data_IF_950907451255
#
_entry.id   IF_950907451255
#
_cell.length_a   1.000
_cell.length_b   1.000
_cell.length_c   1.000
_cell.angle_alpha   90.00
_cell.angle_beta   90.00
_cell.angle_gamma   90.00
#
_symmetry.space_group_name_H-M   'P 1'
#
loop_
_entity.id
_entity.type
_entity.pdbx_description
1 polymer ?
#
# COMPACT_ATOMS: atom_id res chain seq x y z
N UNK A 1 -22.09 14.42 11.79
CA UNK A 1 -20.92 13.63 11.29
C UNK A 1 -20.16 14.19 9.75
N UNK A 2 -19.72 14.93 9.60
CA UNK A 2 -18.93 14.92 8.50
C UNK A 2 -18.40 13.93 7.71
N UNK A 3 -18.84 13.62 6.39
CA UNK A 3 -18.45 12.02 5.45
C UNK A 3 -17.00 12.91 4.71
N UNK A 4 -16.04 12.09 4.83
CA UNK A 4 -14.83 12.56 4.25
C UNK A 4 -14.98 10.99 2.69
N UNK A 5 -15.35 11.70 1.24
CA UNK A 5 -14.92 11.21 0.55
C UNK A 5 -13.53 10.53 0.03
N UNK A 6 -13.45 9.10 0.13
CA UNK A 6 -12.73 8.12 -0.05
C UNK A 6 -11.53 8.45 -1.35
N UNK A 7 -12.08 8.88 -2.59
CA UNK A 7 -11.34 9.60 -3.58
C UNK A 7 -10.34 10.81 -3.01
N UNK A 8 -9.31 11.18 -3.67
CA UNK A 8 -8.85 12.01 -3.25
C UNK A 8 -8.90 13.74 -4.18
N UNK A 9 -9.60 13.06 -5.36
CA UNK A 9 -10.23 13.62 -6.34
C UNK A 9 -11.64 14.36 -6.16
N UNK A 10 -12.35 13.59 -5.38
CA UNK A 10 -13.47 13.58 -5.21
C UNK A 10 -13.19 14.68 -3.88
N UNK A 11 -12.69 14.60 -3.21
CA UNK A 11 -12.63 15.35 -1.89
C UNK A 11 -12.35 16.56 -1.85
N UNK A 12 -11.40 16.92 -2.93
CA UNK A 12 -10.25 18.15 -3.20
C UNK A 12 -10.30 19.01 -4.57
N UNK A 13 -10.03 19.98 -4.75
CA UNK A 13 -9.34 20.53 -6.12
C UNK A 13 -8.09 20.16 -5.96
N UNK A 14 -7.87 19.58 -6.83
CA UNK A 14 -6.05 18.85 -6.73
C UNK A 14 -5.75 20.24 -8.12
N UNK A 15 -5.34 21.11 -8.41
CA UNK A 15 -4.20 21.60 -9.15
C UNK A 15 -2.80 21.20 -9.57
N UNK A 16 -2.58 21.05 -10.86
CA UNK A 16 -1.19 20.41 -10.91
C UNK A 16 -0.26 19.41 -9.92
N UNK A 17 -1.37 18.52 -10.28
CA UNK A 17 -1.18 17.19 -9.13
C UNK A 17 0.50 16.43 -9.39
N UNK A 18 0.81 16.34 -10.68
CA UNK A 18 2.35 15.68 -10.40
C UNK A 18 3.44 16.83 -10.00
N UNK A 19 3.53 18.07 -10.06
CA UNK A 19 4.48 19.31 -9.40
C UNK A 19 3.91 18.56 -7.49
N UNK A 20 3.05 18.53 -7.31
CA UNK A 20 2.83 18.65 -6.23
C UNK A 20 3.57 17.10 -5.73
N UNK A 21 3.07 16.32 -6.53
CA UNK A 21 4.36 14.89 -5.96
C UNK A 21 5.82 14.73 -5.85
N UNK A 22 6.05 15.91 -7.26
CA UNK A 22 7.37 15.92 -7.38
C UNK A 22 8.15 16.95 -6.15
N UNK A 23 7.39 17.96 -5.44
CA UNK A 23 7.59 17.98 -4.05
C UNK A 23 7.87 18.01 -2.99
N UNK A 24 6.95 16.65 -3.16
CA UNK A 24 7.05 15.54 -2.01
C UNK A 24 8.18 14.64 -2.51
N UNK A 25 8.60 14.31 -2.83
CA UNK A 25 9.62 13.70 -3.39
C UNK A 25 10.96 13.84 -2.75
N UNK A 26 11.12 15.42 -3.37
CA UNK A 26 11.97 15.88 -2.64
C UNK A 26 12.49 16.73 -1.14
N UNK A 27 10.79 16.41 -0.64
CA UNK A 27 10.85 16.56 0.67
C UNK A 27 11.39 15.19 1.57
N UNK A 28 10.77 14.21 0.97
CA UNK A 28 10.56 13.09 2.06
C UNK A 28 12.11 12.43 1.75
N UNK A 29 12.42 11.39 2.75
CA UNK A 29 13.53 10.64 2.89
C UNK A 29 13.79 9.99 1.33
N UNK A 30 14.99 10.38 1.07
CA UNK A 30 15.33 9.32 -0.51
C UNK A 30 14.76 7.89 -0.60
N UNK A 31 14.05 7.57 -1.91
CA UNK A 31 13.22 6.50 -2.36
C UNK A 31 13.14 6.88 -3.91
N UNK A 32 12.93 5.35 -4.45
CA UNK A 32 12.81 4.95 -5.64
C UNK A 32 10.87 5.23 -5.52
N UNK A 33 10.68 6.25 -6.68
CA UNK A 33 9.66 6.23 -6.73
C UNK A 33 9.27 5.57 -8.10
N UNK A 34 9.94 4.65 -9.33
CA UNK A 34 9.90 4.56 -10.17
C UNK A 34 9.84 2.61 -10.75
N UNK A 35 9.44 1.77 -11.14
CA UNK A 35 9.71 1.05 -11.35
C UNK A 35 10.55 0.53 -12.32
N UNK A 36 11.92 -0.13 -12.64
CA UNK A 36 12.72 -0.46 -13.52
C UNK A 36 12.30 -0.74 -15.00
N UNK A 37 10.88 -1.53 -14.95
CA UNK A 37 10.22 -1.89 -16.17
C UNK A 37 8.82 -1.98 -16.09
N UNK A 38 7.84 -1.08 -16.59
CA UNK A 38 6.63 -0.76 -16.23
C UNK A 38 6.00 -2.09 -17.31
N UNK A 39 4.82 -2.57 -16.15
CA UNK A 39 3.67 -3.33 -16.96
C UNK A 39 2.85 -2.90 -17.67
N UNK A 40 2.31 -1.38 -17.37
CA UNK A 40 1.50 -0.61 -17.92
C UNK A 40 2.05 0.73 -17.61
N UNK A 41 2.09 1.20 -18.90
CA UNK A 41 2.35 3.06 -19.03
C UNK A 41 1.23 3.74 -18.26
N UNK A 42 1.68 4.65 -17.68
CA UNK A 42 1.26 5.41 -16.54
C UNK A 42 1.03 6.90 -16.83
N UNK A 43 0.16 7.70 -16.81
CA UNK A 43 0.57 9.18 -17.26
C UNK A 43 1.60 9.66 -16.73
N UNK A 44 1.52 9.30 -15.23
CA UNK A 44 2.99 9.98 -14.40
C UNK A 44 3.92 8.78 -14.62
N UNK A 45 5.20 9.55 -15.51
CA UNK A 45 6.21 8.47 -16.08
C UNK A 45 7.18 9.12 -14.78
N UNK A 46 7.39 9.90 -13.60
CA UNK A 46 8.20 10.50 -12.60
C UNK A 46 8.63 9.55 -11.55
N UNK A 47 6.75 9.27 -11.30
CA UNK A 47 6.55 9.00 -9.53
C UNK A 47 5.33 8.07 -9.58
N UNK A 48 4.91 7.20 -10.39
CA UNK A 48 3.45 5.98 -9.99
C UNK A 48 3.56 5.86 -8.96
N UNK A 49 4.92 5.59 -8.31
CA UNK A 49 4.95 4.57 -6.70
C UNK A 49 4.21 5.78 -6.30
N UNK A 50 4.51 6.76 -5.94
CA UNK A 50 4.28 7.96 -5.21
C UNK A 50 2.69 8.12 -5.00
N UNK A 51 2.32 8.12 -6.11
CA UNK A 51 1.33 8.94 -6.26
C UNK A 51 -0.31 7.80 -6.33
N UNK A 52 0.04 6.27 -6.41
CA UNK A 52 -0.37 5.41 -6.00
C UNK A 52 -0.62 5.17 -4.80
N UNK A 53 0.93 5.63 -3.96
CA UNK A 53 1.01 5.44 -2.38
C UNK A 53 0.43 6.05 -1.43
N UNK A 54 0.15 7.77 -2.36
CA UNK A 54 -0.67 8.85 -1.54
C UNK A 54 -2.11 8.41 -1.79
N UNK A 55 -2.65 8.10 -3.13
CA UNK A 55 -4.06 7.53 -2.96
C UNK A 55 -4.68 6.63 -1.90
N UNK A 56 -3.84 6.01 -2.00
CA UNK A 56 -3.53 4.70 -0.88
C UNK A 56 -3.77 5.08 0.60
N UNK A 57 -3.09 6.07 0.97
CA UNK A 57 -2.84 6.36 2.48
C UNK A 57 -4.21 7.35 2.88
N UNK A 58 -3.86 8.43 1.51
CA UNK A 58 -5.63 9.29 2.05
C UNK A 58 -6.66 8.22 1.90
N UNK A 59 -6.79 7.31 0.88
CA UNK A 59 -8.25 6.34 1.06
C UNK A 59 -8.48 5.88 2.45
N UNK A 60 -7.20 5.48 3.32
CA UNK A 60 -7.13 4.59 4.64
C UNK A 60 -7.77 5.38 5.28
N UNK A 61 -6.50 6.69 5.70
CA UNK A 61 -7.29 7.92 6.56
C UNK A 61 -8.36 8.25 6.70
N UNK A 62 -9.24 8.38 5.19
CA UNK A 62 -11.14 8.70 4.97
C UNK A 62 -11.49 7.42 5.41
N UNK A 63 -10.94 6.55 5.17
CA UNK A 63 -12.18 5.06 5.64
C UNK A 63 -11.79 5.20 7.58
N UNK A 64 -10.94 4.78 8.13
CA UNK A 64 -10.69 5.04 9.21
C UNK A 64 -11.03 6.36 10.04
N UNK A 65 -11.23 7.80 9.41
CA UNK A 65 -12.48 8.45 10.05
C UNK A 65 -13.70 8.45 10.07
N UNK A 66 -14.19 8.10 9.13
CA UNK A 66 -15.42 7.60 8.80
C UNK A 66 -16.15 6.30 9.35
N UNK A 67 -15.00 5.68 9.93
CA UNK A 67 -15.52 4.15 11.22
C UNK A 67 -15.70 4.52 12.12
N UNK A 68 -14.78 5.69 12.10
CA UNK A 68 -14.59 6.32 14.34
C UNK A 68 -15.92 6.66 14.68
N UNK A 69 -16.54 6.15 16.21
CA UNK A 69 -17.43 6.82 16.66
C UNK A 69 -17.38 8.38 17.10
N UNK A 70 -15.94 8.30 17.99
CA UNK A 70 -15.27 9.27 18.79
C UNK A 70 -14.52 10.26 18.07
N UNK A 71 -15.63 11.20 17.70
CA UNK A 71 -14.79 12.73 17.00
C UNK A 71 -13.67 13.22 17.53
N UNK A 72 -13.06 13.38 18.56
CA UNK A 72 -11.48 13.54 18.42
C UNK A 72 -10.74 12.20 18.64
N UNK A 73 -11.08 10.65 18.36
CA UNK A 73 -10.00 10.07 17.71
C UNK A 73 -9.95 9.93 15.83
N UNK A 74 -11.49 10.38 15.25
CA UNK A 74 -11.68 10.32 13.95
C UNK A 74 -10.69 11.47 13.73
N UNK A 75 -10.58 12.70 14.50
CA UNK A 75 -9.62 13.68 13.65
C UNK A 75 -8.31 13.32 13.91
N UNK A 76 -7.42 12.11 14.34
CA UNK A 76 -6.62 11.73 14.81
C UNK A 76 -5.73 10.97 13.72
N UNK A 77 -7.22 10.38 12.87
CA UNK A 77 -6.89 9.64 11.47
C UNK A 77 -6.87 10.87 10.52
N UNK A 78 -7.91 11.80 10.51
CA UNK A 78 -7.83 12.97 9.38
C UNK A 78 -8.51 14.09 10.20
N UNK A 79 -7.89 15.21 10.06
CA UNK A 79 -8.17 16.51 10.56
C UNK A 79 -8.63 17.04 9.54
N UNK A 80 -10.23 17.84 10.06
CA UNK A 80 -11.25 18.39 9.30
C UNK A 80 -11.79 19.20 9.98
N UNK A 81 -11.59 20.67 10.03
CA UNK A 81 -12.40 21.73 10.88
C UNK A 81 -12.50 22.72 9.54
N UNK A 82 -13.43 23.54 10.24
CA UNK A 82 -13.91 24.75 9.10
C UNK A 82 -13.10 25.47 8.01
N UNK A 83 -12.20 25.40 8.36
CA UNK A 83 -10.87 26.30 7.34
C UNK A 83 -9.73 25.49 6.62
N UNK A 84 -9.71 24.14 7.52
CA UNK A 84 -8.76 23.32 6.96
C UNK A 84 -8.97 22.14 7.49
N UNK A 85 -8.28 21.30 6.19
CA UNK A 85 -7.92 19.53 6.59
C UNK A 85 -6.61 19.17 6.63
N UNK A 86 -6.40 18.09 7.26
CA UNK A 86 -5.46 17.66 7.03
C UNK A 86 -5.05 16.08 6.97
N UNK A 87 -4.14 15.44 6.25
CA UNK A 87 -3.93 14.02 6.73
C UNK A 87 -2.48 13.51 6.43
N UNK A 88 -1.80 12.38 7.49
CA UNK A 88 -0.17 12.25 7.47
C UNK A 88 -0.14 11.43 6.39
N UNK A 89 1.03 11.95 5.63
CA UNK A 89 1.10 10.93 4.68
C UNK A 89 1.96 9.65 4.81
N UNK A 90 2.38 9.66 5.93
CA UNK A 90 3.34 8.64 6.14
C UNK A 90 5.11 8.45 5.43
N UNK A 91 4.93 9.46 5.22
CA UNK A 91 6.16 9.98 4.89
C UNK A 91 7.34 11.13 6.15
N UNK A 92 8.51 11.09 5.84
CA UNK A 92 8.95 11.87 6.87
C UNK A 92 10.57 12.39 5.72
N UNK A 93 9.98 13.78 6.33
CA UNK A 93 11.66 14.98 6.10
C UNK A 93 12.97 14.06 6.22
N UNK A 94 14.11 14.50 5.91
CA UNK A 94 15.60 14.00 6.20
C UNK A 94 15.13 14.39 7.71
N UNK A 95 15.50 15.13 8.50
CA UNK A 95 15.30 15.56 9.80
C UNK A 95 14.20 14.51 10.49
N UNK A 96 13.41 13.37 9.68
CA UNK A 96 12.50 12.56 10.58
C UNK A 96 11.32 13.31 11.41
N UNK A 97 11.04 14.35 10.41
CA UNK A 97 9.37 14.85 10.76
C UNK A 97 8.33 14.44 9.44
N UNK A 98 7.43 14.73 10.10
CA UNK A 98 6.40 14.05 9.54
C UNK A 98 5.85 14.52 8.27
N UNK A 99 5.52 14.34 7.86
CA UNK A 99 4.78 15.36 6.10
C UNK A 99 3.32 14.81 6.05
N UNK A 100 3.29 16.23 6.10
CA UNK A 100 1.16 16.20 5.95
C UNK A 100 0.82 16.94 4.66
N UNK A 101 -0.05 15.74 4.13
CA UNK A 101 -0.94 16.88 2.91
C UNK A 101 -2.17 18.06 3.57
N UNK A 102 -2.10 19.11 2.89
CA UNK A 102 -2.88 20.63 3.53
C UNK A 102 -3.89 20.75 2.75
N UNK A 103 -5.46 20.61 3.07
CA UNK A 103 -6.35 21.44 2.29
C UNK A 103 -6.77 23.06 3.41
N UNK A 104 -6.98 23.51 1.80
CA UNK A 104 -7.55 24.60 2.81
C UNK A 104 -9.31 25.15 2.00
N UNK A 105 -10.21 25.95 2.38
CA UNK A 105 -11.34 26.01 1.62
C UNK A 105 -11.38 26.46 0.29
N UNK A 106 -11.71 26.10 -0.56
CA UNK A 106 -11.71 26.66 -1.89
C UNK A 106 -12.30 27.50 -2.23
N UNK A 107 -11.51 29.00 -2.60
CA UNK A 107 -12.17 30.70 -2.96
C UNK A 107 -12.83 30.49 -4.09
N UNK A 108 -13.16 29.14 -5.35
CA UNK A 108 -13.55 29.45 -6.66
C UNK A 108 -15.21 29.46 -6.24
N UNK A 109 -15.88 30.24 -6.36
CA UNK A 109 -16.94 29.99 -6.31
C UNK A 109 -18.04 29.21 -7.42
N UNK A 110 -17.82 29.29 -8.23
CA UNK A 110 -17.89 27.72 -9.32
C UNK A 110 -17.94 26.28 -9.31
N UNK A 111 -16.87 25.75 -7.95
CA UNK A 111 -16.29 24.29 -7.93
C UNK A 111 -17.38 23.93 -6.69
N UNK A 112 -17.81 23.08 -6.92
CA UNK A 112 -18.84 21.87 -6.52
C UNK A 112 -18.02 21.20 -5.09
N UNK A 113 -16.41 21.61 -5.19
CA UNK A 113 -15.41 20.90 -4.45
C UNK A 113 -14.92 22.13 -3.33
N UNK A 114 -15.63 21.85 -1.99
CA UNK A 114 -15.09 22.61 -0.87
C UNK A 114 -13.43 22.75 -0.61
N UNK A 115 -13.14 22.08 -1.03
CA UNK A 115 -11.46 21.89 -0.42
C UNK A 115 -10.52 21.93 -1.45
N UNK A 116 -9.11 22.68 -1.23
CA UNK A 116 -8.47 22.76 -2.25
C UNK A 116 -7.26 22.43 -2.06
N UNK A 117 -6.36 21.44 -2.61
CA UNK A 117 -5.38 20.55 -2.32
C UNK A 117 -3.82 21.66 -2.18
N UNK A 118 -3.86 22.05 -0.79
CA UNK A 118 -2.69 23.57 -0.56
C UNK A 118 -1.39 22.82 -1.11
N UNK A 119 -1.34 21.17 -0.60
CA UNK A 119 0.44 20.45 -1.23
C UNK A 119 1.15 20.36 -0.18
N UNK A 120 2.23 20.04 0.30
CA UNK A 120 2.42 19.08 0.84
C UNK A 120 3.74 19.88 2.48
N UNK A 121 3.31 19.90 3.62
CA UNK A 121 4.30 20.23 4.51
C UNK A 121 4.31 19.14 5.72
N UNK A 122 5.71 20.15 6.35
CA UNK A 122 6.37 19.41 7.29
C UNK A 122 5.52 20.25 9.23
N UNK A 123 5.78 19.22 9.74
CA UNK A 123 5.27 19.44 10.80
C UNK A 123 5.26 20.89 11.83
N UNK A 124 6.52 21.50 11.27
CA UNK A 124 6.69 22.65 11.76
C UNK A 124 5.84 23.59 11.20
N UNK A 125 5.04 23.48 9.89
CA UNK A 125 4.70 24.58 8.92
C UNK A 125 3.89 25.27 9.76
N UNK A 126 3.96 26.90 9.20
CA UNK A 126 2.65 27.65 9.48
C UNK A 126 1.37 27.24 9.40
N UNK A 127 0.86 26.33 8.53
CA UNK A 127 -0.36 25.73 8.02
C UNK A 127 -1.30 25.22 8.93
N UNK A 128 -0.45 24.14 9.89
CA UNK A 128 -0.61 22.93 10.89
C UNK A 128 -0.44 23.55 12.50
N UNK A 129 -0.31 24.77 12.48
CA UNK A 129 -0.18 25.98 13.48
C UNK A 129 -1.17 25.36 14.76
N UNK A 130 -2.56 25.49 14.44
CA UNK A 130 -3.80 25.76 14.78
C UNK A 130 -4.28 24.34 14.96
N UNK A 131 -3.69 23.58 14.52
CA UNK A 131 -4.14 21.89 14.22
C UNK A 131 -4.07 21.55 15.32
N UNK A 132 -5.19 20.64 16.45
CA UNK A 132 -4.85 19.85 17.35
C UNK A 132 -5.84 19.40 17.36
N UNK A 133 -5.44 17.89 17.38
CA UNK A 133 -5.12 17.05 17.43
C UNK A 133 -3.49 17.16 15.82
N UNK A 134 -3.06 16.74 15.60
CA UNK A 134 -2.17 16.61 14.25
C UNK A 134 -2.56 15.14 14.28
N UNK A 135 -2.79 14.41 12.93
CA UNK A 135 -2.98 13.27 12.40
C UNK A 135 -2.13 12.49 12.51
N UNK A 136 -2.12 11.20 13.06
CA UNK A 136 -1.12 10.36 13.36
C UNK A 136 -0.77 9.39 12.45
N UNK A 137 0.57 8.93 12.14
CA UNK A 137 1.01 8.28 11.34
C UNK A 137 -0.02 6.95 11.25
N UNK A 138 -0.07 6.94 9.87
CA UNK A 138 -1.60 5.15 9.24
C UNK A 138 -0.75 4.28 9.88
N UNK A 139 -1.73 3.15 10.76
CA UNK A 139 -0.58 2.31 11.17
C UNK A 139 -1.59 1.43 10.74
N UNK A 140 -0.73 -0.12 9.96
CA UNK A 140 -2.02 -1.43 9.65
C UNK A 140 -1.89 -1.73 11.36
N UNK A 141 -3.14 -2.81 11.59
CA UNK A 141 -2.88 -3.19 12.81
C UNK A 141 -2.74 -5.03 11.98
N UNK A 142 -1.79 -5.26 13.51
CA UNK A 142 -1.44 -6.37 12.99
C UNK A 142 -1.86 -7.24 14.40
N UNK A 143 -2.63 -8.71 14.07
CA UNK A 143 -2.78 -9.55 15.14
C UNK A 143 -1.73 -9.64 15.93
N UNK A 144 -1.48 -9.64 17.21
CA UNK A 144 -0.35 -9.72 18.13
C UNK A 144 0.12 -11.20 18.08
N UNK A 145 -0.45 -12.73 17.53
CA UNK A 145 -0.19 -13.60 17.69
C UNK A 145 0.83 -13.79 16.07
N UNK A 146 1.21 -12.42 15.52
CA UNK A 146 1.37 -12.97 14.13
C UNK A 146 2.62 -11.51 13.53
N UNK A 147 3.61 -11.70 14.77
CA UNK A 147 4.70 -10.48 14.41
C UNK A 147 5.56 -10.97 13.61
N UNK A 148 6.16 -12.46 13.63
CA UNK A 148 6.81 -13.06 12.85
C UNK A 148 6.21 -14.05 11.90
N UNK A 149 6.55 -14.44 11.09
CA UNK A 149 6.36 -15.92 10.18
C UNK A 149 6.97 -16.60 10.37
N UNK A 150 6.35 -17.50 10.94
CA UNK A 150 6.75 -19.49 11.24
C UNK A 150 7.03 -19.83 9.87
N UNK A 151 7.59 -20.53 9.62
CA UNK A 151 8.04 -21.33 8.18
C UNK A 151 7.55 -22.45 8.58
N UNK A 152 7.22 -22.79 9.87
CA UNK A 152 6.59 -24.38 10.45
C UNK A 152 4.88 -24.41 10.01
N UNK A 153 4.68 -23.56 10.00
CA UNK A 153 3.31 -23.72 9.54
C UNK A 153 2.44 -24.19 7.83
N UNK A 154 1.88 -24.94 8.12
CA UNK A 154 1.58 -25.74 6.95
C UNK A 154 0.89 -24.37 5.87
N UNK A 155 1.01 -24.36 4.48
CA UNK A 155 0.33 -23.13 3.73
C UNK A 155 -0.97 -23.93 2.83
N UNK A 156 -2.40 -23.35 3.34
CA UNK A 156 -3.65 -23.53 3.31
C UNK A 156 -3.78 -23.26 1.12
N UNK A 157 -3.58 -23.27 0.19
CA UNK A 157 -3.73 -22.87 -0.56
C UNK A 157 -5.33 -22.80 -1.27
N UNK A 158 -6.11 -21.71 -1.28
CA UNK A 158 -7.18 -21.73 -2.02
C UNK A 158 -7.17 -21.58 -3.84
N UNK A 159 -6.56 -23.26 -4.28
CA UNK A 159 -6.69 -23.17 -5.57
C UNK A 159 -7.65 -22.78 -6.84
N UNK A 160 -9.02 -23.19 -6.24
CA UNK A 160 -10.20 -22.41 -6.87
C UNK A 160 -10.46 -21.33 -6.47
N UNK A 161 -10.57 -19.85 -6.13
CA UNK A 161 -10.09 -18.98 -5.86
C UNK A 161 -9.23 -18.46 -7.20
N UNK A 162 -7.92 -18.52 -6.60
CA UNK A 162 -6.99 -18.31 -7.35
C UNK A 162 -7.29 -18.82 -8.99
N UNK A 163 -7.11 -19.81 -9.08
CA UNK A 163 -7.22 -20.31 -10.49
C UNK A 163 -8.77 -19.77 -11.48
N UNK A 164 -9.76 -19.81 -10.52
CA UNK A 164 -11.03 -20.24 -11.09
C UNK A 164 -11.74 -18.54 -11.29
N UNK A 165 -11.10 -17.70 -11.19
CA UNK A 165 -11.45 -15.98 -11.76
C UNK A 165 -10.27 -15.68 -13.09
N UNK A 166 -10.67 -15.02 -14.01
CA UNK A 166 -10.28 -14.99 -15.29
C UNK A 166 -8.93 -13.93 -14.60
N UNK A 167 -8.93 -13.15 -13.87
CA UNK A 167 -8.07 -11.47 -13.76
C UNK A 167 -7.17 -12.57 -12.72
N UNK A 168 -7.63 -12.85 -11.40
CA UNK A 168 -6.19 -13.98 -11.14
C UNK A 168 -5.59 -14.74 -12.05
N UNK A 169 -6.33 -15.85 -12.96
CA UNK A 169 -5.64 -16.85 -13.30
C UNK A 169 -4.54 -15.33 -14.73
N UNK A 170 -5.01 -14.60 -15.00
CA UNK A 170 -3.99 -13.50 -16.27
C UNK A 170 -2.87 -13.24 -15.17
N UNK A 171 -3.14 -13.29 -14.16
CA UNK A 171 -1.54 -12.77 -12.69
C UNK A 171 -0.50 -14.33 -13.45
N UNK A 172 -1.48 -15.33 -13.73
CA UNK A 172 0.12 -16.42 -13.54
C UNK A 172 0.64 -16.37 -14.96
N UNK A 173 2.03 -16.73 -14.96
CA UNK A 173 2.68 -16.63 -16.42
C UNK A 173 2.42 -17.21 -17.56
N UNK A 174 2.23 -17.06 -18.63
CA UNK A 174 1.42 -17.31 -19.47
C UNK A 174 1.56 -18.33 -20.52
N UNK A 175 2.91 -18.55 -20.30
CA UNK A 175 3.32 -20.18 -20.37
C UNK A 175 2.95 -21.03 -19.72
N UNK A 176 2.45 -21.01 -18.78
CA UNK A 176 2.18 -22.60 -17.62
C UNK A 176 0.41 -22.24 -17.23
N UNK A 177 0.28 -21.09 -17.64
CA UNK A 177 -1.62 -20.87 -18.02
C UNK A 177 -2.27 -22.02 -17.94
N UNK A 178 -2.12 -22.45 -19.29
CA UNK A 178 -2.89 -23.83 -19.73
C UNK A 178 -2.26 -25.09 -19.40
N UNK A 179 -1.33 -25.29 -18.22
CA UNK A 179 -0.90 -26.41 -17.75
C UNK A 179 -1.82 -27.16 -17.41
N UNK A 180 -2.19 -28.62 -17.48
CA UNK A 180 -3.92 -29.48 -17.09
C UNK A 180 -2.78 -29.65 -15.75
N UNK A 181 -2.03 -29.32 -15.21
CA UNK A 181 -1.75 -29.36 -13.75
C UNK A 181 -1.31 -28.55 -13.33
N UNK A 182 -1.45 -27.32 -13.51
CA UNK A 182 -1.57 -25.77 -12.91
C UNK A 182 -1.71 -25.87 -11.46
N UNK A 183 -2.95 -26.38 -10.82
CA UNK A 183 -3.24 -26.43 -9.27
C UNK A 183 -1.87 -27.22 -8.89
N UNK A 184 -1.46 -28.00 -9.07
CA UNK A 184 -0.57 -29.19 -8.34
C UNK A 184 0.95 -28.53 -8.60
N UNK A 185 0.97 -27.50 -9.72
CA UNK A 185 2.65 -26.73 -10.06
C UNK A 185 2.40 -25.71 -8.91
N UNK A 186 1.39 -24.91 -8.70
CA UNK A 186 1.18 -24.21 -7.81
C UNK A 186 1.27 -24.44 -6.43
N UNK A 187 0.94 -25.48 -5.84
CA UNK A 187 0.58 -26.00 -4.37
C UNK A 187 2.74 -26.37 -4.52
N UNK A 188 3.33 -26.71 -5.19
CA UNK A 188 4.79 -27.08 -5.16
C UNK A 188 5.11 -26.35 -5.05
N UNK A 189 5.06 -25.34 -5.59
CA UNK A 189 6.26 -23.92 -5.82
C UNK A 189 5.72 -23.37 -3.95
N UNK A 190 4.61 -23.21 -3.92
CA UNK A 190 4.15 -22.68 -2.26
C UNK A 190 4.58 -23.37 -1.35
N UNK A 191 5.12 -25.00 -1.28
CA UNK A 191 5.47 -25.71 -0.23
C UNK A 191 7.52 -25.27 -0.96
N UNK A 192 7.82 -25.46 -2.11
CA UNK A 192 8.99 -24.75 -2.21
C UNK A 192 9.22 -23.28 -1.55
N UNK A 193 8.62 -22.59 -1.94
CA UNK A 193 8.63 -20.95 -1.16
C UNK A 193 8.65 -21.01 0.25
N UNK A 194 7.78 -22.27 0.87
CA UNK A 194 7.63 -21.80 2.23
C UNK A 194 9.48 -22.88 3.14
N UNK A 195 9.72 -23.84 2.19
CA UNK A 195 10.87 -24.09 2.84
C UNK A 195 12.11 -23.60 2.59
N UNK A 196 11.93 -22.50 1.11
CA UNK A 196 12.92 -21.57 1.18
C UNK A 196 12.63 -20.56 2.45
N UNK A 197 11.67 -19.92 2.28
CA UNK A 197 11.85 -18.93 3.84
C UNK A 197 12.11 -19.16 5.07
N UNK A 198 12.26 -20.60 5.50
CA UNK A 198 12.86 -21.13 6.48
C UNK A 198 14.23 -20.79 6.48
N UNK A 199 15.39 -20.81 5.28
CA UNK A 199 16.68 -20.41 5.38
C UNK A 199 16.55 -19.27 5.12
N UNK A 200 15.83 -18.35 4.67
CA UNK A 200 16.06 -17.13 4.45
C UNK A 200 14.68 -16.64 4.49
N UNK A 201 14.80 -15.97 6.11
CA UNK A 201 13.19 -15.57 6.56
C UNK A 201 13.06 -13.90 5.56
N UNK A 202 14.24 -13.25 5.25
CA UNK A 202 14.11 -12.15 4.66
C UNK A 202 13.28 -12.06 3.48
N UNK A 203 12.75 -12.96 2.72
CA UNK A 203 12.36 -13.10 1.55
C UNK A 203 10.48 -13.16 1.78
N UNK A 204 9.98 -12.82 3.22
CA UNK A 204 8.85 -12.85 3.50
C UNK A 204 8.94 -11.29 3.81
N UNK A 205 7.86 -10.63 2.89
CA UNK A 205 7.33 -9.20 2.82
C UNK A 205 6.40 -9.17 3.72
N UNK A 206 5.24 -7.70 4.32
CA UNK A 206 4.37 -7.71 4.75
C UNK A 206 3.39 -6.71 3.94
N UNK A 207 1.87 -7.00 3.43
CA UNK A 207 1.52 -6.06 2.81
C UNK A 207 0.13 -6.23 3.86
N UNK A 208 -0.59 -4.38 3.69
CA UNK A 208 -1.55 -3.66 4.02
C UNK A 208 -2.62 -3.84 2.93
N UNK A 209 -4.03 -4.40 3.48
CA UNK A 209 -4.77 -5.16 2.70
C UNK A 209 -6.31 -5.22 3.15
N UNK A 210 -6.90 -3.75 3.20
CA UNK A 210 -8.80 -3.49 4.24
C UNK A 210 -8.01 -3.62 5.32
N UNK A 211 -6.83 -2.85 5.68
CA UNK A 211 -7.19 -2.71 7.24
C UNK A 211 -6.40 -3.36 8.24
N UNK A 212 -6.02 -4.54 7.51
CA UNK A 212 -5.25 -5.92 7.89
C UNK A 212 -3.92 -5.99 7.34
N UNK A 213 -2.86 -6.79 8.21
CA UNK A 213 -1.62 -6.83 7.65
C UNK A 213 -1.73 -8.45 6.96
N UNK A 214 -1.09 -8.87 6.05
CA UNK A 214 -0.84 -9.69 5.24
C UNK A 214 0.85 -10.48 5.23
N UNK A 215 1.09 -11.72 4.99
CA UNK A 215 2.44 -11.72 4.34
C UNK A 215 2.15 -12.19 2.58
N UNK A 216 3.51 -11.80 2.52
CA UNK A 216 3.58 -11.80 0.99
C UNK A 216 4.80 -13.03 0.67
N UNK A 217 4.44 -14.01 0.08
CA UNK A 217 5.48 -15.04 -0.35
C UNK A 217 6.01 -15.15 -1.31
N UNK A 218 7.23 -14.86 -1.74
CA UNK A 218 7.33 -14.96 -3.75
C UNK A 218 7.46 -16.42 -3.80
N UNK A 219 6.61 -16.32 -5.19
CA UNK A 219 6.04 -18.10 -5.69
C UNK A 219 6.97 -17.87 -6.75
N UNK A 220 7.80 -19.50 -6.88
CA UNK A 220 8.47 -19.68 -8.24
C UNK A 220 8.04 -20.72 -9.25
N UNK A 221 7.51 -20.20 -10.28
CA UNK A 221 6.66 -20.86 -11.13
C UNK A 221 7.22 -21.16 -12.13
N UNK A 222 8.38 -20.63 -12.71
CA UNK A 222 9.10 -20.43 -14.24
C UNK A 222 10.75 -20.76 -13.88
N UNK A 223 11.10 -20.10 -12.88
CA UNK A 223 12.48 -19.76 -12.52
C UNK A 223 12.63 -20.16 -11.14
N UNK A 224 13.66 -20.82 -10.42
CA UNK A 224 13.90 -21.32 -9.49
C UNK A 224 14.64 -19.73 -8.67
N UNK A 225 15.44 -18.97 -8.71
CA UNK A 225 16.10 -17.64 -8.78
C UNK A 225 15.39 -16.43 -9.10
N UNK A 226 13.71 -16.57 -9.69
CA UNK A 226 12.92 -15.28 -9.78
C UNK A 226 11.60 -15.43 -9.90
N UNK A 227 11.23 -14.58 -8.49
CA UNK A 227 9.77 -14.67 -8.46
C UNK A 227 8.86 -14.58 -9.60
N UNK A 228 8.30 -15.21 -9.72
CA UNK A 228 6.85 -14.84 -11.20
C UNK A 228 5.60 -13.89 -10.56
N UNK A 229 5.24 -14.48 -9.35
CA UNK A 229 4.10 -13.79 -8.36
C UNK A 229 4.20 -13.77 -6.60
N UNK A 230 3.63 -13.24 -5.86
CA UNK A 230 3.71 -13.20 -4.49
C UNK A 230 2.20 -13.56 -4.03
N UNK A 231 2.22 -14.31 -3.02
CA UNK A 231 1.08 -15.33 -2.86
C UNK A 231 1.08 -14.94 -1.26
N UNK A 232 -0.40 -13.90 -1.30
CA UNK A 232 -0.92 -13.23 0.00
C UNK A 232 -1.31 -14.26 0.95
N UNK A 233 -0.69 -14.28 2.48
CA UNK A 233 -0.97 -15.20 3.18
C UNK A 233 -1.80 -14.65 4.09
N UNK A 234 -2.73 -15.02 4.87
CA UNK A 234 -3.46 -14.81 6.09
C UNK A 234 -3.61 -15.52 7.13
N UNK A 235 -2.85 -15.18 8.62
CA UNK A 235 -2.31 -16.10 10.16
C UNK A 235 -3.78 -16.51 10.56
N UNK A 236 -3.64 -18.09 10.20
CA UNK A 236 -4.99 -18.83 11.25
C UNK A 236 -4.40 -19.42 12.04
N UNK A 237 -5.21 -19.81 12.69
CA UNK A 237 -4.84 -20.36 13.96
C UNK A 237 -3.98 -22.02 13.65
N UNK A 238 -2.58 -21.77 13.67
CA UNK A 238 -1.80 -22.97 13.58
C UNK A 238 -1.70 -23.34 12.48
N UNK A 239 -2.30 -22.53 11.35
CA UNK A 239 -1.53 -22.43 9.79
C UNK A 239 -1.74 -21.07 8.94
N UNK A 240 -1.14 -21.34 7.88
CA UNK A 240 -1.40 -19.96 6.36
C UNK A 240 -2.36 -20.40 5.81
N UNK A 241 -3.20 -19.46 5.19
CA UNK A 241 -4.42 -19.72 4.08
C UNK A 241 -3.92 -18.65 3.04
N UNK A 242 -3.59 -19.32 2.31
CA UNK A 242 -3.15 -18.77 1.13
C UNK A 242 -4.09 -18.27 -0.16
N UNK A 243 -4.56 -17.22 0.14
CA UNK A 243 -5.70 -16.56 -0.54
C UNK A 243 -5.72 -16.39 -2.00
N UNK A 244 -4.88 -15.53 -2.34
CA UNK A 244 -4.36 -14.85 -3.56
C UNK A 244 -3.15 -14.83 -4.46
N UNK A 245 -2.92 -14.63 -5.67
CA UNK A 245 -1.49 -14.50 -5.93
C UNK A 245 -1.67 -12.46 -6.75
N UNK A 246 -0.76 -12.35 -6.20
CA UNK A 246 -0.32 -11.02 -6.87
C UNK A 246 0.46 -10.68 -7.77
N UNK A 247 1.17 -10.13 -8.70
CA UNK A 247 2.20 -9.52 -9.52
C UNK A 247 3.21 -8.95 -8.38
N UNK A 248 4.13 -8.60 -8.90
CA UNK A 248 5.11 -8.48 -8.58
C UNK A 248 5.19 -6.67 -8.02
N UNK A 249 4.55 -5.82 -8.86
CA UNK A 249 4.20 -4.49 -8.49
C UNK A 249 3.27 -4.30 -7.79
N UNK A 250 2.09 -5.36 -8.45
CA UNK A 250 1.14 -4.98 -6.88
C UNK A 250 1.31 -5.50 -5.43
N UNK A 251 2.11 -6.89 -5.45
CA UNK A 251 3.00 -6.86 -4.23
C UNK A 251 3.73 -5.57 -3.65
N UNK A 252 4.23 -4.89 -4.35
CA UNK A 252 5.46 -4.09 -4.25
C UNK A 252 4.86 -2.53 -3.30
N UNK A 253 3.79 -2.47 -4.02
CA UNK A 253 2.73 -1.39 -4.10
C UNK A 253 1.59 -1.53 -2.34
N UNK A 254 1.47 -2.48 -2.59
CA UNK A 254 0.52 -3.33 -0.72
C UNK A 254 1.82 -3.06 0.00
N UNK A 255 2.52 -3.74 -0.43
CA UNK A 255 4.38 -3.66 1.05
C UNK A 255 4.43 -1.95 1.35
N UNK A 256 4.55 -1.24 0.14
CA UNK A 256 5.15 -0.07 0.41
C UNK A 256 3.68 0.98 1.31
N UNK A 257 2.70 0.51 1.10
CA UNK A 257 1.42 1.23 2.19
C UNK A 257 2.01 1.11 3.63
N UNK A 258 2.15 -0.10 3.82
CA UNK A 258 2.83 -0.50 5.49
C UNK A 258 4.06 0.26 5.79
N UNK A 259 5.34 0.24 4.88
CA UNK A 259 6.39 0.56 5.70
C UNK A 259 7.71 0.20 4.06
N UNK A 260 8.42 1.04 3.92
CA UNK A 260 9.83 1.10 2.90
C UNK A 260 9.88 -0.72 2.63
N UNK A 261 9.81 -0.99 1.56
CA UNK A 261 9.89 -2.58 1.42
C UNK A 261 11.58 -2.87 1.20
N UNK A 262 12.01 -3.96 1.99
CA UNK A 262 13.60 -4.80 2.54
C UNK A 262 13.57 -5.98 1.49
N UNK A 263 12.24 -6.47 1.30
CA UNK A 263 12.71 -7.90 0.65
C UNK A 263 13.70 -8.06 -1.13
N UNK A 264 14.50 -8.85 -0.96
CA UNK A 264 15.78 -8.30 -2.11
C UNK A 264 14.55 -8.87 -3.24
N UNK A 265 14.02 -9.73 -3.52
CA UNK A 265 13.03 -9.70 -4.80
C UNK A 265 12.06 -8.40 -4.91
N UNK A 266 11.75 -7.43 -4.33
CA UNK A 266 10.85 -6.40 -4.25
C UNK A 266 11.97 -5.21 -4.95
N UNK A 267 12.81 -5.31 -4.04
CA UNK A 267 13.67 -4.04 -4.47
C UNK A 267 14.91 -4.44 -5.65
N UNK A 268 14.34 -5.15 -6.41
CA UNK A 268 15.23 -5.98 -7.50
C UNK A 268 14.01 -5.24 -8.97
N UNK A 269 12.79 -4.92 -8.45
CA UNK A 269 11.57 -4.03 -9.64
C UNK A 269 11.87 -2.73 -9.22
N UNK A 270 12.54 -1.70 -8.42
CA UNK A 270 13.01 -0.47 -8.37
C UNK A 270 14.22 -0.15 -8.92
N UNK A 271 14.34 1.27 -9.46
CA UNK A 271 15.30 2.15 -9.48
C UNK A 271 15.05 3.42 -9.10
#
# INVERSE_FOLDING_TARGET
MITIQSDLFEFAYVPDWYRHLHDLKCMALPEAWQFKKLAVETKNAETPILERYIHTIFRKQAIEFNSEQEDNKALKYFYIENECACFHTGLYTQSYKGIYGCFFRNKKQDSMLEWYFKGFCDEMSPWLKYIEPLPERPVYHMAQQGLNFNPEWSIRVNVEHILGDEENLNRIPAKIRKAKNLPLLLETAVELARRKAVIEPGLISAQGYMGRVQYLLPIYLTKMNKPDLAMTLTVMDGYYLGNTCLTLEMAYLNARAIAKPSAPWLLELIK
#
